data_IF_575156767018
#
_entry.id   IF_575156767018
#
_cell.length_a   1.000
_cell.length_b   1.000
_cell.length_c   1.000
_cell.angle_alpha   90.00
_cell.angle_beta   90.00
_cell.angle_gamma   90.00
#
_symmetry.space_group_name_H-M   'P 1'
#
loop_
_entity.id
_entity.type
_entity.pdbx_description
1 polymer ?
#
# COMPACT_ATOMS: atom_id res chain seq x y z
N UNK A 1 -3.44 -26.86 37.48
CA UNK A 1 -2.87 -25.67 36.45
C UNK A 1 -1.31 -25.93 36.54
N UNK A 2 -1.14 -25.83 34.79
CA UNK A 2 0.63 -25.78 34.65
C UNK A 2 0.51 -24.48 35.11
N UNK A 3 1.95 -24.29 36.47
CA UNK A 3 2.47 -22.97 37.21
C UNK A 3 3.12 -22.36 35.54
N UNK A 4 3.18 -20.98 35.20
CA UNK A 4 3.51 -20.50 34.19
C UNK A 4 4.75 -20.43 34.64
N UNK A 5 6.25 -20.27 33.93
CA UNK A 5 7.71 -20.26 34.16
C UNK A 5 8.06 -19.21 33.19
N UNK A 6 9.27 -18.75 34.35
CA UNK A 6 9.96 -17.54 33.49
C UNK A 6 10.48 -18.17 32.04
N UNK A 7 10.42 -17.29 31.23
CA UNK A 7 10.36 -17.39 29.81
C UNK A 7 9.15 -18.15 28.80
N UNK A 8 8.08 -18.23 29.56
CA UNK A 8 7.15 -18.74 28.82
C UNK A 8 6.15 -17.70 28.21
N UNK A 9 5.88 -18.28 26.89
CA UNK A 9 4.82 -17.22 26.28
C UNK A 9 3.49 -17.50 26.04
N UNK A 10 2.84 -16.30 26.62
CA UNK A 10 1.55 -16.55 26.68
C UNK A 10 0.55 -15.14 25.96
N UNK A 11 -0.91 -15.52 26.06
CA UNK A 11 -1.80 -14.75 25.79
C UNK A 11 -2.50 -13.71 27.30
N UNK A 12 -2.46 -12.95 26.97
CA UNK A 12 -3.05 -11.88 28.35
C UNK A 12 -4.81 -11.90 27.63
N UNK A 13 -5.85 -12.29 27.66
CA UNK A 13 -6.92 -11.79 27.58
C UNK A 13 -7.37 -10.61 28.16
N UNK A 14 -8.15 -10.05 27.80
CA UNK A 14 -8.64 -8.63 28.30
C UNK A 14 -9.51 -8.65 28.97
N UNK A 15 -9.51 -7.78 30.05
CA UNK A 15 -10.73 -8.22 31.26
C UNK A 15 -12.53 -7.45 31.29
N UNK A 16 -11.93 -6.77 29.90
CA UNK A 16 -13.42 -5.91 29.47
C UNK A 16 -13.82 -6.57 28.04
N UNK A 17 -15.40 -6.98 28.68
CA UNK A 17 -15.90 -7.53 27.22
C UNK A 17 -16.38 -6.26 26.07
N UNK A 18 -15.38 -5.42 25.94
CA UNK A 18 -15.20 -4.57 24.86
C UNK A 18 -15.05 -5.64 23.37
N UNK A 19 -16.25 -5.83 23.01
CA UNK A 19 -16.14 -6.70 21.58
C UNK A 19 -15.05 -6.29 20.72
N UNK A 20 -14.15 -5.31 20.60
CA UNK A 20 -12.95 -5.46 20.18
C UNK A 20 -11.27 -5.10 20.68
N UNK A 21 -11.38 -6.04 22.20
CA UNK A 21 -10.15 -5.88 22.49
C UNK A 21 -9.63 -7.57 22.26
N UNK A 22 -8.27 -7.95 21.78
CA UNK A 22 -7.84 -8.87 21.29
C UNK A 22 -6.85 -9.17 22.28
N UNK A 23 -6.74 -10.61 22.49
CA UNK A 23 -5.67 -11.19 23.70
C UNK A 23 -4.32 -10.60 22.96
N UNK A 24 -3.41 -10.18 23.68
CA UNK A 24 -1.73 -10.03 23.85
C UNK A 24 -0.93 -11.04 24.34
N UNK A 25 0.32 -10.92 22.89
CA UNK A 25 1.42 -11.69 23.36
C UNK A 25 2.30 -11.02 24.44
N UNK A 26 2.35 -11.83 25.35
CA UNK A 26 3.14 -11.76 26.45
C UNK A 26 4.26 -12.72 26.84
N UNK A 27 6.00 -12.24 27.00
CA UNK A 27 6.75 -12.91 27.90
C UNK A 27 6.24 -13.32 29.50
N UNK A 28 6.28 -14.09 29.98
CA UNK A 28 6.74 -14.15 31.79
C UNK A 28 8.08 -13.74 31.76
N UNK A 29 8.22 -12.52 32.46
CA UNK A 29 9.51 -11.50 33.13
C UNK A 29 9.84 -12.05 34.48
N UNK A 30 9.20 -12.43 35.28
CA UNK A 30 9.37 -12.56 36.39
C UNK A 30 8.03 -13.52 37.72
N UNK A 31 8.35 -14.73 38.29
CA UNK A 31 7.22 -14.72 39.22
C UNK A 31 7.92 -14.66 40.44
N UNK A 32 6.29 -14.02 41.34
CA UNK A 32 6.72 -13.94 42.94
C UNK A 32 5.39 -14.45 43.31
N UNK A 33 5.60 -14.67 45.02
CA UNK A 33 3.99 -15.30 45.29
C UNK A 33 3.15 -14.26 45.52
N UNK A 34 2.06 -15.01 44.57
CA UNK A 34 0.53 -14.30 44.41
C UNK A 34 0.64 -13.18 43.26
N UNK A 35 1.66 -13.54 42.59
CA UNK A 35 1.85 -12.33 41.32
C UNK A 35 2.75 -13.40 40.21
N UNK A 36 2.80 -12.81 39.35
CA UNK A 36 3.67 -12.55 37.41
C UNK A 36 3.92 -11.43 36.90
N UNK A 37 4.99 -11.33 36.56
CA UNK A 37 5.16 -10.26 35.68
C UNK A 37 5.59 -10.33 34.34
N UNK A 38 4.85 -9.59 33.49
CA UNK A 38 4.90 -10.72 32.08
C UNK A 38 5.47 -9.02 31.28
N UNK A 39 5.48 -9.26 30.03
CA UNK A 39 5.96 -7.65 29.44
C UNK A 39 5.58 -8.08 28.11
N UNK A 40 4.99 -7.30 27.42
CA UNK A 40 3.81 -7.58 26.64
C UNK A 40 4.57 -6.89 24.93
N UNK A 41 4.33 -7.59 23.93
CA UNK A 41 4.79 -7.18 22.66
C UNK A 41 5.23 -5.78 22.12
N UNK A 42 4.54 -4.70 23.00
CA UNK A 42 5.22 -3.54 23.41
C UNK A 42 6.35 -3.30 24.47
N UNK A 43 6.74 -3.86 24.60
CA UNK A 43 7.65 -4.27 26.06
C UNK A 43 7.16 -3.55 27.26
N UNK A 44 5.83 -3.27 27.38
CA UNK A 44 4.90 -2.91 28.86
C UNK A 44 5.16 -4.05 29.93
N UNK A 45 5.04 -3.67 30.98
CA UNK A 45 5.07 -4.68 31.55
C UNK A 45 3.68 -4.40 32.53
N UNK A 46 3.52 -5.39 32.80
CA UNK A 46 1.80 -6.09 33.69
C UNK A 46 2.10 -7.32 34.71
N UNK A 47 1.22 -6.17 36.07
CA UNK A 47 1.34 -7.36 36.82
C UNK A 47 0.03 -7.99 36.98
N UNK A 48 0.10 -9.34 36.79
CA UNK A 48 -0.78 -10.47 37.22
C UNK A 48 -1.56 -10.94 38.34
N UNK A 49 -1.70 -10.57 39.39
CA UNK A 49 -2.34 -11.64 40.86
C UNK A 49 -3.00 -12.80 40.57
N UNK A 50 -2.58 -13.26 41.44
CA UNK A 50 -3.32 -14.35 41.27
C UNK A 50 -4.57 -15.30 41.12
N UNK A 51 -5.58 -13.93 41.67
CA UNK A 51 -7.01 -14.11 41.23
C UNK A 51 -7.50 -13.80 39.78
N UNK A 52 -6.49 -13.13 38.92
CA UNK A 52 -6.54 -12.59 37.41
C UNK A 52 -6.09 -13.85 36.39
N UNK A 53 -5.20 -14.85 37.25
CA UNK A 53 -4.38 -15.97 36.36
C UNK A 53 -4.97 -16.73 35.06
N UNK A 54 -6.81 -16.69 35.82
CA UNK A 54 -7.46 -17.33 34.29
C UNK A 54 -7.47 -16.08 33.01
N UNK A 55 -7.28 -15.11 33.41
CA UNK A 55 -7.16 -14.05 32.12
C UNK A 55 -5.76 -14.49 31.17
N UNK A 56 -5.03 -15.78 31.80
CA UNK A 56 -3.62 -16.16 31.19
C UNK A 56 -3.94 -17.25 30.20
N UNK A 57 -3.65 -17.59 29.12
CA UNK A 57 -3.76 -18.86 28.29
C UNK A 57 -1.79 -19.15 27.59
N UNK A 58 -1.62 -20.21 27.38
CA UNK A 58 -0.74 -20.74 27.18
C UNK A 58 -0.65 -20.50 25.45
N UNK A 59 0.56 -19.64 24.97
CA UNK A 59 0.80 -19.81 23.59
C UNK A 59 1.45 -20.64 22.69
N UNK A 60 0.85 -21.16 21.81
CA UNK A 60 1.09 -22.46 20.94
C UNK A 60 2.88 -21.95 20.27
N UNK A 61 3.74 -23.22 20.67
CA UNK A 61 4.93 -22.78 20.25
C UNK A 61 5.31 -22.13 18.76
N UNK A 62 4.64 -22.21 17.94
CA UNK A 62 4.47 -21.94 16.38
C UNK A 62 4.04 -20.18 16.43
N UNK A 63 2.95 -19.96 16.96
CA UNK A 63 2.61 -18.69 17.25
C UNK A 63 3.58 -17.74 17.88
N UNK A 64 4.75 -18.23 18.59
CA UNK A 64 5.42 -17.47 19.02
C UNK A 64 6.81 -17.13 18.12
N UNK A 65 6.96 -17.51 16.91
CA UNK A 65 8.21 -17.45 16.08
C UNK A 65 7.95 -16.72 15.22
N UNK A 66 6.59 -16.50 14.58
CA UNK A 66 5.79 -15.96 13.70
C UNK A 66 6.31 -17.46 12.33
N UNK A 67 5.41 -17.23 11.20
CA UNK A 67 4.87 -17.92 9.93
C UNK A 67 5.04 -17.01 8.82
N UNK A 68 5.85 -17.49 7.80
CA UNK A 68 5.34 -17.15 6.28
C UNK A 68 3.77 -16.73 6.15
N UNK A 69 3.37 -18.22 6.13
CA UNK A 69 1.78 -18.51 5.95
C UNK A 69 0.62 -18.74 7.50
N UNK A 70 -0.08 -17.59 7.33
CA UNK A 70 -0.87 -17.50 8.46
C UNK A 70 -1.86 -18.84 8.40
N UNK A 71 -1.99 -20.33 7.57
CA UNK A 71 -2.51 -20.97 7.89
C UNK A 71 -1.32 -22.15 8.46
N UNK A 72 -0.57 -21.85 8.63
CA UNK A 72 0.40 -22.77 9.64
C UNK A 72 0.55 -22.42 11.34
N UNK A 73 -0.26 -21.21 11.77
CA UNK A 73 -0.04 -20.91 12.97
C UNK A 73 -0.85 -21.96 13.89
N UNK A 74 -0.04 -22.11 14.92
CA UNK A 74 -0.94 -23.31 15.78
C UNK A 74 -2.49 -21.88 16.84
N UNK A 75 -2.02 -20.93 17.04
CA UNK A 75 -3.56 -20.07 17.34
C UNK A 75 -3.66 -19.70 15.91
N UNK A 76 -4.64 -20.09 15.57
CA UNK A 76 -5.50 -19.22 14.10
C UNK A 76 -6.89 -18.51 14.62
N UNK A 77 -6.37 -17.64 15.36
CA UNK A 77 -7.36 -16.57 16.04
C UNK A 77 -6.86 -14.99 15.35
N UNK A 78 -8.01 -14.17 15.86
CA UNK A 78 -7.62 -12.87 15.84
C UNK A 78 -6.08 -12.31 16.31
N UNK A 79 -6.00 -12.47 17.38
CA UNK A 79 -4.64 -12.55 18.05
C UNK A 79 -3.65 -13.18 18.06
N UNK A 80 -3.65 -14.84 17.24
CA UNK A 80 -2.06 -15.11 17.15
C UNK A 80 -2.02 -14.37 15.49
N UNK A 81 -2.96 -14.11 14.88
CA UNK A 81 -2.56 -13.46 13.27
C UNK A 81 -1.96 -11.81 13.37
N UNK A 82 -2.66 -10.91 13.79
CA UNK A 82 -2.07 -9.90 14.76
C UNK A 82 -1.04 -9.77 15.15
N UNK A 83 -0.27 -10.93 16.05
CA UNK A 83 0.77 -10.80 16.80
C UNK A 83 1.86 -11.49 15.65
N UNK A 84 1.49 -12.21 14.91
CA UNK A 84 1.87 -12.97 13.92
C UNK A 84 2.78 -11.62 12.73
N UNK A 85 1.49 -10.64 12.44
CA UNK A 85 1.63 -9.82 11.50
C UNK A 85 3.17 -8.50 12.04
N UNK A 86 2.65 -8.52 13.67
CA UNK A 86 3.46 -7.27 14.35
C UNK A 86 4.94 -8.01 14.58
N UNK A 87 5.51 -9.61 15.36
CA UNK A 87 6.52 -9.73 14.51
C UNK A 87 7.41 -9.78 13.64
N UNK A 88 7.00 -9.80 12.50
CA UNK A 88 7.23 -10.36 11.22
C UNK A 88 7.45 -8.82 10.56
N UNK A 89 6.60 -7.53 11.40
CA UNK A 89 6.92 -6.17 10.64
C UNK A 89 7.87 -5.80 11.87
N UNK A 90 8.04 -6.13 12.75
CA UNK A 90 9.38 -5.66 13.94
C UNK A 90 10.72 -5.81 13.13
N UNK A 91 10.64 -7.09 12.78
CA UNK A 91 12.14 -7.76 11.21
C UNK A 91 11.89 -7.63 9.95
N UNK A 92 11.50 -6.49 9.77
CA UNK A 92 11.20 -5.50 8.10
C UNK A 92 10.13 -6.84 7.04
N UNK A 93 10.14 -8.12 7.72
CA UNK A 93 8.89 -8.48 6.98
C UNK A 93 7.41 -7.97 6.84
N UNK A 94 6.91 -7.27 5.78
CA UNK A 94 6.45 -6.68 5.21
C UNK A 94 5.30 -7.58 4.84
N UNK A 95 5.59 -8.77 4.59
CA UNK A 95 4.87 -9.54 3.15
C UNK A 95 4.59 -10.86 4.42
N UNK A 96 2.94 -11.07 4.36
CA UNK A 96 2.72 -12.61 5.36
C UNK A 96 1.30 -13.20 4.20
N UNK A 97 2.05 -14.53 4.41
CA UNK A 97 0.61 -15.26 3.31
C UNK A 97 -0.73 -15.17 4.26
N UNK A 98 -1.79 -15.33 3.61
CA UNK A 98 -2.60 -16.60 4.35
C UNK A 98 -3.35 -17.49 3.25
N UNK A 99 -2.84 -18.63 3.12
CA UNK A 99 -3.08 -19.27 2.02
C UNK A 99 -2.68 -18.72 0.50
N UNK A 100 -3.55 -18.48 -0.09
CA UNK A 100 -3.74 -17.91 -1.96
C UNK A 100 -3.48 -15.97 -1.43
N UNK A 101 -3.85 -15.51 -0.61
CA UNK A 101 -3.78 -14.39 0.00
C UNK A 101 -2.38 -13.73 0.61
N UNK A 102 -2.12 -13.08 -0.29
CA UNK A 102 -1.18 -11.78 0.56
C UNK A 102 -1.30 -10.59 1.39
N UNK A 103 -1.02 -10.80 2.39
CA UNK A 103 -1.23 -9.83 3.69
C UNK A 103 0.27 -8.83 3.16
N UNK A 104 0.15 -7.51 3.05
CA UNK A 104 1.12 -6.25 3.15
C UNK A 104 0.69 -5.24 4.42
N UNK A 105 1.65 -5.32 4.86
CA UNK A 105 1.80 -4.13 6.00
C UNK A 105 2.75 -2.88 5.86
N UNK A 106 2.35 -1.77 5.58
CA UNK A 106 3.17 -0.62 5.06
C UNK A 106 4.19 -0.07 5.83
N UNK A 107 5.66 -0.09 5.28
CA UNK A 107 6.31 -0.07 6.07
C UNK A 107 6.60 1.64 6.27
N UNK A 108 6.04 2.69 5.84
CA UNK A 108 5.82 3.75 5.51
C UNK A 108 7.61 4.29 5.18
N UNK A 109 8.38 3.54 4.82
CA UNK A 109 9.74 3.69 4.42
C UNK A 109 9.70 2.78 3.31
N UNK A 110 11.45 3.21 2.57
CA UNK A 110 11.66 2.70 1.25
C UNK A 110 12.56 1.49 2.01
N UNK A 111 12.07 0.32 1.16
CA UNK A 111 12.89 -1.53 1.94
C UNK A 111 13.51 -1.40 0.57
N UNK A 112 14.72 -2.21 0.63
CA UNK A 112 15.35 -2.53 -0.89
C UNK A 112 14.88 -3.95 -1.21
N UNK A 113 13.46 -4.77 -1.25
CA UNK A 113 12.76 -5.51 -1.56
C UNK A 113 12.76 -5.79 -3.12
N UNK A 114 12.84 -4.79 -4.10
CA UNK A 114 12.30 -4.30 -5.32
C UNK A 114 13.45 -4.47 -6.32
N UNK A 115 14.01 -4.89 -5.94
CA UNK A 115 15.55 -4.60 -7.13
C UNK A 115 15.21 -5.66 -8.13
N UNK A 116 15.82 -5.75 -9.22
CA UNK A 116 16.18 -6.65 -10.53
C UNK A 116 16.17 -7.92 -10.02
N UNK A 117 16.97 -8.30 -9.18
CA UNK A 117 17.76 -8.95 -8.93
C UNK A 117 16.35 -10.04 -8.11
N UNK A 118 15.79 -9.32 -7.14
CA UNK A 118 14.11 -9.83 -6.56
C UNK A 118 13.02 -10.18 -7.61
N UNK A 119 12.93 -9.56 -8.33
CA UNK A 119 12.51 -9.83 -10.30
C UNK A 119 12.56 -11.16 -10.36
N UNK A 120 13.66 -11.63 -11.28
CA UNK A 120 14.27 -12.58 -11.31
C UNK A 120 14.42 -14.00 -10.53
N UNK A 121 14.56 -13.75 -9.12
CA UNK A 121 14.55 -14.74 -8.35
C UNK A 121 12.93 -15.26 -7.95
N UNK A 122 12.17 -14.59 -8.18
CA UNK A 122 10.74 -14.71 -7.51
C UNK A 122 10.16 -15.36 -9.31
N UNK A 123 10.69 -14.31 -10.66
CA UNK A 123 10.58 -15.40 -11.38
C UNK A 123 10.44 -16.93 -11.78
N UNK A 124 11.83 -17.51 -10.78
CA UNK A 124 12.28 -18.67 -11.12
C UNK A 124 11.74 -19.73 -10.19
N UNK A 125 10.94 -19.02 -9.27
CA UNK A 125 10.38 -20.10 -8.07
C UNK A 125 8.80 -20.02 -7.74
N UNK A 126 8.30 -21.23 -7.48
CA UNK A 126 6.79 -21.04 -7.39
C UNK A 126 6.23 -20.83 -6.40
N UNK A 127 5.39 -19.96 -6.00
CA UNK A 127 4.98 -19.79 -4.67
C UNK A 127 5.04 -20.65 -3.37
N UNK A 128 5.43 -20.16 -2.61
CA UNK A 128 5.65 -21.14 -1.09
C UNK A 128 6.75 -21.54 -1.48
N UNK A 129 7.61 -21.51 -2.64
CA UNK A 129 9.05 -21.88 -2.60
C UNK A 129 9.82 -20.80 -1.83
N UNK A 130 9.55 -19.48 -1.85
CA UNK A 130 10.50 -18.71 -1.41
C UNK A 130 9.42 -17.36 -0.31
N UNK A 131 10.03 -16.66 0.52
CA UNK A 131 8.78 -16.15 1.28
C UNK A 131 8.07 -14.95 0.63
N UNK A 132 7.39 -15.02 1.36
CA UNK A 132 5.87 -14.12 0.84
C UNK A 132 6.35 -12.70 0.47
N UNK A 133 5.59 -12.28 -0.92
CA UNK A 133 6.12 -11.04 -1.45
C UNK A 133 5.42 -10.80 -2.67
N UNK A 134 5.30 -9.58 -3.34
CA UNK A 134 4.41 -9.47 -4.27
C UNK A 134 4.32 -9.70 -5.37
N UNK A 135 5.91 -10.30 -6.03
CA UNK A 135 6.36 -10.83 -7.28
C UNK A 135 5.79 -11.90 -7.05
N UNK A 136 5.70 -12.60 -6.01
CA UNK A 136 5.61 -14.43 -6.00
C UNK A 136 3.73 -14.35 -6.61
N UNK A 137 3.07 -13.35 -6.09
CA UNK A 137 1.65 -13.39 -6.20
C UNK A 137 1.58 -13.01 -8.24
N UNK A 138 2.61 -11.73 -8.43
CA UNK A 138 2.51 -11.57 -9.85
C UNK A 138 3.37 -12.68 -10.67
N UNK A 139 3.86 -13.40 -10.10
CA UNK A 139 4.99 -15.01 -10.99
C UNK A 139 3.01 -15.59 -11.25
N UNK A 140 2.70 -15.66 -10.40
CA UNK A 140 1.50 -17.18 -10.53
C UNK A 140 0.51 -16.72 -11.01
N UNK A 141 -0.02 -15.34 -11.15
CA UNK A 141 -0.97 -14.42 -11.76
C UNK A 141 0.28 -15.03 -13.72
N UNK A 142 1.47 -14.46 -13.80
CA UNK A 142 1.82 -14.83 -14.87
C UNK A 142 1.67 -15.62 -15.78
N UNK A 143 2.30 -17.12 -14.53
CA UNK A 143 2.28 -18.40 -15.23
C UNK A 143 1.25 -19.16 -15.04
N UNK A 144 -0.10 -18.88 -14.59
CA UNK A 144 -1.21 -19.60 -15.12
C UNK A 144 -1.85 -18.73 -15.88
N UNK A 145 -1.70 -17.43 -16.25
CA UNK A 145 -1.93 -17.23 -17.74
C UNK A 145 -1.17 -18.23 -19.10
N UNK A 146 -0.17 -18.09 -18.82
CA UNK A 146 0.79 -18.48 -19.82
C UNK A 146 0.49 -20.41 -19.96
N UNK A 147 0.56 -20.79 -18.63
CA UNK A 147 0.43 -22.60 -18.75
C UNK A 147 -1.33 -22.54 -19.28
N UNK A 148 -2.24 -21.97 -18.53
CA UNK A 148 -3.21 -22.55 -18.66
C UNK A 148 -4.28 -21.91 -19.45
N UNK A 149 -3.55 -20.64 -20.62
CA UNK A 149 -4.66 -19.37 -21.42
C UNK A 149 -5.90 -19.31 -20.84
N UNK A 150 -5.80 -19.23 -19.82
CA UNK A 150 -7.34 -17.94 -18.82
C UNK A 150 -6.85 -16.91 -18.44
N UNK A 151 -7.38 -15.82 -18.50
CA UNK A 151 -7.46 -14.70 -17.89
C UNK A 151 -6.94 -14.78 -16.73
N UNK A 152 -6.54 -14.06 -15.75
CA UNK A 152 -6.13 -13.96 -14.25
C UNK A 152 -6.54 -12.52 -13.83
N UNK A 153 -7.03 -12.56 -12.62
CA UNK A 153 -7.20 -10.79 -12.00
C UNK A 153 -6.28 -11.22 -10.44
N UNK A 154 -5.88 -9.99 -10.55
CA UNK A 154 -5.71 -9.73 -8.94
C UNK A 154 -6.30 -8.50 -8.34
N UNK A 155 -6.68 -8.63 -7.08
CA UNK A 155 -7.62 -7.79 -6.46
C UNK A 155 -7.15 -7.07 -5.32
N UNK A 156 -6.23 -5.95 -5.69
CA UNK A 156 -6.21 -5.07 -4.10
C UNK A 156 -6.53 -4.24 -3.13
N UNK A 157 -7.16 -4.66 -1.86
CA UNK A 157 -7.57 -4.19 -1.18
C UNK A 157 -7.14 -3.68 -0.10
N UNK A 158 -7.69 -2.65 0.74
CA UNK A 158 -7.14 -1.85 1.74
C UNK A 158 -7.76 -0.45 2.22
N UNK A 159 -7.45 0.26 3.24
CA UNK A 159 -7.77 1.30 3.96
C UNK A 159 -7.14 2.58 2.49
N UNK A 160 -7.31 3.73 2.99
CA UNK A 160 -6.45 4.82 2.46
C UNK A 160 -5.27 4.77 2.85
N UNK A 161 -3.76 5.09 2.37
CA UNK A 161 -2.40 4.59 2.89
C UNK A 161 -1.97 3.54 2.89
N UNK A 162 -2.47 2.64 2.72
CA UNK A 162 -2.04 0.78 3.27
C UNK A 162 -1.18 0.44 1.63
N UNK A 163 -0.62 1.28 1.08
CA UNK A 163 -0.12 0.81 0.08
C UNK A 163 -0.38 0.46 -1.13
N UNK A 164 -1.46 0.06 -1.77
CA UNK A 164 -2.48 -0.08 -2.97
C UNK A 164 -1.80 0.35 -4.40
N UNK A 165 -1.54 1.37 -4.51
CA UNK A 165 -0.96 1.99 -5.09
C UNK A 165 0.69 1.83 -5.81
N UNK A 166 1.24 1.62 -4.67
CA UNK A 166 2.72 1.00 -4.63
C UNK A 166 2.57 -0.78 -5.35
N UNK A 167 1.49 -1.17 -4.49
CA UNK A 167 1.66 -2.64 -4.70
C UNK A 167 1.26 -2.85 -6.44
N UNK A 168 0.42 -2.15 -6.30
CA UNK A 168 -0.13 -2.13 -8.16
C UNK A 168 1.26 -1.64 -9.35
N UNK A 169 1.96 -0.81 -9.20
CA UNK A 169 3.51 -0.22 -9.43
C UNK A 169 4.12 -1.66 -9.51
N UNK A 170 4.58 -2.12 -8.49
CA UNK A 170 5.42 -3.19 -8.74
C UNK A 170 5.08 -4.48 -9.04
N UNK A 171 3.85 -4.90 -8.91
CA UNK A 171 3.03 -5.96 -9.77
C UNK A 171 3.54 -5.13 -11.34
N UNK A 172 3.12 -4.21 -11.96
CA UNK A 172 3.13 -3.87 -13.67
C UNK A 172 4.69 -3.66 -14.04
N UNK A 173 5.75 -3.36 -13.03
CA UNK A 173 7.06 -3.46 -12.81
C UNK A 173 7.69 -4.92 -13.51
N UNK A 174 7.33 -6.22 -12.57
CA UNK A 174 7.23 -7.15 -12.74
C UNK A 174 7.18 -8.00 -13.71
N UNK A 175 5.31 -7.42 -14.31
CA UNK A 175 5.41 -8.12 -15.27
C UNK A 175 5.97 -7.68 -16.69
N UNK A 176 5.86 -6.47 -16.89
CA UNK A 176 6.59 -5.49 -17.66
C UNK A 176 8.44 -6.37 -17.83
N UNK A 177 9.14 -6.39 -16.48
CA UNK A 177 10.50 -7.05 -16.29
C UNK A 177 10.45 -8.35 -17.26
N UNK A 178 9.54 -9.51 -16.86
CA UNK A 178 9.35 -11.09 -17.25
C UNK A 178 8.79 -11.31 -18.53
N UNK A 179 7.88 -10.12 -18.92
CA UNK A 179 7.31 -10.35 -20.41
C UNK A 179 8.45 -10.46 -21.78
N UNK A 180 9.56 -9.28 -21.34
CA UNK A 180 10.79 -9.95 -21.68
C UNK A 180 11.26 -8.98 -23.56
N UNK A 181 10.58 -7.78 -23.34
CA UNK A 181 11.24 -6.66 -24.30
C UNK A 181 10.23 -5.51 -23.85
N UNK A 182 11.50 -4.34 -23.06
CA UNK A 182 11.25 -2.89 -22.96
C UNK A 182 10.57 -2.37 -24.18
N UNK A 183 9.30 -2.56 -23.70
CA UNK A 183 8.68 -2.61 -25.34
C UNK A 183 7.91 -0.81 -24.82
N UNK A 184 7.75 0.13 -25.83
CA UNK A 184 7.18 1.07 -25.95
C UNK A 184 6.26 1.23 -24.93
N UNK A 185 5.18 -0.06 -24.99
CA UNK A 185 3.88 -0.14 -24.36
C UNK A 185 4.16 -0.20 -22.79
N UNK A 186 5.18 -0.97 -22.56
CA UNK A 186 5.51 -0.94 -20.81
C UNK A 186 5.93 0.58 -19.85
N UNK A 187 6.57 1.24 -21.21
CA UNK A 187 6.97 2.12 -20.00
C UNK A 187 5.83 3.37 -20.41
N UNK A 188 4.38 3.46 -21.46
CA UNK A 188 3.54 4.07 -21.17
C UNK A 188 2.67 3.70 -20.10
N UNK A 189 2.49 2.07 -20.02
CA UNK A 189 1.75 1.84 -18.95
C UNK A 189 2.28 2.52 -17.80
N UNK A 190 3.21 2.38 -17.36
CA UNK A 190 4.61 2.81 -16.08
C UNK A 190 4.17 4.81 -16.25
N UNK A 191 3.81 4.93 -17.13
CA UNK A 191 4.06 6.49 -17.29
C UNK A 191 2.86 7.13 -17.35
N UNK A 192 1.70 6.30 -17.21
CA UNK A 192 0.34 6.61 -17.00
C UNK A 192 -0.26 6.97 -15.95
N UNK A 193 0.41 6.70 -14.95
CA UNK A 193 0.63 6.85 -13.63
C UNK A 193 0.39 8.01 -12.78
N UNK A 194 1.61 9.02 -13.02
CA UNK A 194 1.94 10.15 -12.69
C UNK A 194 0.89 11.11 -13.34
N UNK A 195 0.00 10.90 -14.10
CA UNK A 195 -1.31 11.15 -14.75
C UNK A 195 -2.29 11.24 -13.98
N UNK A 196 -2.88 9.84 -14.21
CA UNK A 196 -4.01 9.45 -13.21
C UNK A 196 -3.49 9.87 -11.69
N UNK A 197 -2.46 10.08 -10.76
CA UNK A 197 -2.25 10.64 -9.92
C UNK A 197 -2.76 12.29 -9.33
N UNK A 198 -1.88 12.78 -10.94
CA UNK A 198 -2.19 14.12 -10.51
C UNK A 198 -3.63 14.32 -10.51
N UNK A 199 -4.79 14.04 -11.75
CA UNK A 199 -5.92 14.15 -11.51
C UNK A 199 -6.85 13.79 -10.74
N UNK A 200 -6.69 12.25 -10.03
CA UNK A 200 -7.01 11.81 -9.48
C UNK A 200 -7.16 11.39 -8.17
N UNK A 201 -5.70 12.06 -7.28
CA UNK A 201 -5.43 11.98 -5.85
C UNK A 201 -5.43 13.25 -5.53
N UNK A 202 -5.49 13.12 -4.39
CA UNK A 202 -5.60 14.56 -3.40
C UNK A 202 -5.18 14.55 -2.05
N UNK A 203 -4.86 15.53 -1.55
CA UNK A 203 -4.44 15.37 0.18
C UNK A 203 -5.22 15.19 0.74
N UNK A 204 -5.84 13.92 1.42
CA UNK A 204 -6.58 13.96 2.70
C UNK A 204 -5.83 14.07 4.22
N UNK A 205 -6.59 13.93 5.37
CA UNK A 205 -5.96 13.50 6.64
C UNK A 205 -5.58 12.22 6.75
N UNK A 206 -5.72 11.32 6.00
CA UNK A 206 -5.23 9.94 6.48
C UNK A 206 -3.78 10.07 5.35
N UNK A 207 -3.45 10.23 4.36
CA UNK A 207 -2.80 9.92 3.19
C UNK A 207 -2.42 11.58 2.26
N UNK A 208 -1.45 12.06 1.90
CA UNK A 208 -1.09 13.12 1.74
C UNK A 208 -0.90 12.84 -0.15
N UNK A 209 -1.60 11.51 -0.69
CA UNK A 209 -1.21 11.10 -2.17
C UNK A 209 -2.35 10.46 -2.06
N UNK A 210 -3.71 10.51 -1.65
CA UNK A 210 -5.13 9.35 -1.31
C UNK A 210 -5.55 9.58 -3.22
N UNK A 211 -5.67 8.37 -3.47
CA UNK A 211 -6.63 7.87 -4.80
C UNK A 211 -8.21 8.33 -4.55
N UNK A 212 -8.80 9.44 -5.31
CA UNK A 212 -10.15 9.55 -4.88
C UNK A 212 -10.78 9.01 -6.52
N UNK A 213 -10.24 7.94 -6.70
CA UNK A 213 -10.87 6.51 -7.81
C UNK A 213 -10.69 5.85 -7.66
N UNK A 214 -11.41 4.47 -8.07
CA UNK A 214 -10.77 3.24 -8.54
C UNK A 214 -10.65 2.94 -9.74
N UNK A 215 -9.16 2.40 -9.92
CA UNK A 215 -8.61 1.98 -11.17
C UNK A 215 -8.90 0.37 -11.36
N UNK A 216 -9.28 0.13 -12.90
CA UNK A 216 -9.19 -1.23 -13.03
C UNK A 216 -8.20 -1.29 -14.09
N UNK A 217 -7.02 -1.78 -14.30
CA UNK A 217 -6.27 -2.26 -15.34
C UNK A 217 -5.98 -3.64 -15.93
N UNK A 218 -6.12 -3.56 -17.03
CA UNK A 218 -6.32 -4.95 -18.27
C UNK A 218 -5.09 -4.61 -18.85
N UNK A 219 -3.95 -5.59 -18.24
CA UNK A 219 -2.93 -5.64 -18.99
C UNK A 219 -3.14 -6.95 -20.27
N UNK A 220 -2.81 -6.47 -21.54
CA UNK A 220 -3.46 -7.88 -22.54
C UNK A 220 -1.40 -8.31 -23.04
N UNK A 221 -1.59 -9.49 -22.88
CA UNK A 221 -0.52 -10.48 -23.74
C UNK A 221 -0.70 -10.96 -25.08
N UNK A 222 -0.01 -11.13 -25.73
CA UNK A 222 0.12 -12.16 -26.95
C UNK A 222 0.58 -13.60 -26.57
N UNK A 223 0.29 -14.56 -27.25
CA UNK A 223 0.47 -15.84 -27.10
C UNK A 223 1.54 -16.12 -26.43
N UNK A 224 2.57 -15.55 -27.34
CA UNK A 224 4.07 -15.55 -26.40
C UNK A 224 4.37 -15.58 -25.09
N UNK A 225 3.09 -14.70 -24.56
CA UNK A 225 3.65 -14.01 -22.86
C UNK A 225 4.06 -12.70 -23.37
N UNK A 226 4.23 -11.93 -23.70
CA UNK A 226 4.87 -10.66 -24.00
C UNK A 226 3.56 -9.57 -23.95
N UNK A 227 4.13 -8.22 -23.25
CA UNK A 227 2.80 -7.29 -23.15
C UNK A 227 2.39 -6.70 -24.11
N UNK A 228 1.17 -6.81 -25.06
CA UNK A 228 0.77 -6.10 -26.36
C UNK A 228 0.38 -4.57 -26.14
N UNK A 229 -0.75 -4.46 -24.92
CA UNK A 229 -0.94 -3.56 -24.61
C UNK A 229 -1.78 -3.29 -23.26
N UNK A 230 -2.40 -2.46 -23.16
CA UNK A 230 -3.05 -2.03 -21.94
C UNK A 230 -4.33 -1.15 -22.17
N UNK A 231 -5.29 -1.32 -21.27
CA UNK A 231 -6.45 -0.80 -20.81
C UNK A 231 -6.29 -0.24 -19.28
N UNK A 232 -6.71 1.57 -19.30
CA UNK A 232 -7.45 1.55 -17.75
C UNK A 232 -8.75 1.82 -17.84
N UNK A 233 -9.39 1.55 -16.55
CA UNK A 233 -10.66 1.92 -16.24
C UNK A 233 -10.42 2.41 -15.53
N UNK A 234 -11.61 3.73 -14.87
CA UNK A 234 -11.27 4.36 -13.55
C UNK A 234 -12.96 4.38 -13.30
N UNK A 235 -13.37 4.49 -12.00
CA UNK A 235 -14.61 4.07 -11.35
C UNK A 235 -14.68 4.98 -10.34
N UNK A 236 -15.87 5.67 -9.99
CA UNK A 236 -16.39 6.20 -8.81
C UNK A 236 -15.25 7.45 -8.41
N UNK A 237 -14.50 8.28 -9.22
CA UNK A 237 -14.05 9.83 -8.56
C UNK A 237 -15.23 10.54 -8.13
N UNK A 238 -14.44 11.15 -6.92
CA UNK A 238 -14.62 11.66 -5.81
C UNK A 238 -15.17 13.35 -6.91
N UNK A 239 -16.20 13.73 -7.72
CA UNK A 239 -16.07 14.97 -8.41
C UNK A 239 -16.58 16.11 -7.56
N UNK A 240 -17.40 15.56 -6.24
CA UNK A 240 -17.35 16.84 -5.35
C UNK A 240 -16.09 17.58 -4.76
N UNK A 241 -15.25 16.95 -5.29
CA UNK A 241 -13.82 17.21 -4.60
C UNK A 241 -13.44 18.73 -5.11
N UNK A 242 -13.60 18.81 -6.36
CA UNK A 242 -13.41 20.02 -7.43
C UNK A 242 -13.93 21.31 -6.21
N UNK A 243 -15.07 20.99 -6.41
CA UNK A 243 -15.83 22.28 -5.50
C UNK A 243 -15.81 22.10 -4.00
N UNK A 244 -15.39 21.39 -3.44
CA UNK A 244 -15.65 21.25 -1.53
C UNK A 244 -14.61 20.31 -1.21
N UNK A 245 -13.69 20.96 -0.53
CA UNK A 245 -12.74 19.89 0.62
C UNK A 245 -13.25 19.69 1.96
N UNK A 246 -12.60 18.97 2.62
CA UNK A 246 -12.63 19.35 4.26
C UNK A 246 -11.40 19.79 4.77
N UNK A 247 -11.72 20.76 5.84
CA UNK A 247 -10.41 21.11 6.70
C UNK A 247 -8.90 20.42 6.95
N UNK A 248 -8.16 20.74 6.28
CA UNK A 248 -7.00 20.46 5.86
C UNK A 248 -6.44 19.90 4.90
N UNK A 249 -7.26 19.45 4.10
CA UNK A 249 -7.52 18.42 3.00
C UNK A 249 -7.53 19.33 1.68
N UNK A 250 -6.71 19.23 0.72
CA UNK A 250 -6.52 19.89 -0.52
C UNK A 250 -7.45 19.22 -1.95
N UNK A 251 -7.42 20.19 -2.69
CA UNK A 251 -7.81 19.62 -4.05
C UNK A 251 -7.16 18.39 -4.98
N UNK A 252 -7.34 18.22 -6.30
CA UNK A 252 -6.52 17.31 -6.66
C UNK A 252 -5.27 18.03 -7.29
N UNK A 253 -4.17 16.97 -7.28
CA UNK A 253 -3.11 18.05 -7.63
C UNK A 253 -2.68 18.13 -8.31
N UNK A 254 -3.40 18.00 -9.27
CA UNK A 254 -2.70 19.09 -10.81
C UNK A 254 -3.38 20.40 -11.03
N UNK A 255 -4.09 21.09 -9.76
CA UNK A 255 -4.51 22.33 -9.90
C UNK A 255 -3.03 22.66 -9.45
N UNK A 256 -2.85 22.39 -8.39
CA UNK A 256 -1.35 22.82 -7.29
C UNK A 256 -0.09 22.63 -8.48
N UNK A 257 -0.07 21.78 -8.51
CA UNK A 257 1.13 21.20 -9.79
C UNK A 257 1.63 22.46 -11.13
N UNK A 258 0.18 22.51 -11.78
CA UNK A 258 -0.23 23.59 -12.90
C UNK A 258 0.18 25.15 -12.74
N UNK A 259 -0.21 25.55 -11.18
CA UNK A 259 -0.20 26.72 -10.88
C UNK A 259 1.45 27.05 -10.21
N UNK A 260 1.89 25.88 -9.65
CA UNK A 260 3.45 26.19 -9.22
C UNK A 260 4.53 25.51 -10.12
N UNK A 261 4.08 24.85 -11.39
CA UNK A 261 4.78 24.62 -12.56
C UNK A 261 4.75 25.38 -13.99
N UNK A 262 4.06 25.93 -13.98
CA UNK A 262 3.84 26.58 -15.11
C UNK A 262 4.67 28.06 -15.05
N UNK A 263 5.29 28.04 -16.20
CA UNK A 263 5.86 29.32 -16.86
C UNK A 263 5.46 30.96 -16.75
N UNK A 264 5.84 31.71 -16.14
CA UNK A 264 5.06 33.23 -16.16
C UNK A 264 4.45 33.55 -17.54
N UNK A 265 4.76 33.14 -18.55
CA UNK A 265 4.40 33.62 -20.12
C UNK A 265 2.92 32.61 -20.15
N UNK A 266 3.61 31.11 -19.79
CA UNK A 266 1.88 30.11 -19.63
C UNK A 266 0.83 30.71 -18.79
N UNK A 267 1.39 31.08 -17.55
CA UNK A 267 0.49 31.64 -16.45
C UNK A 267 -0.38 32.89 -16.97
N UNK A 268 0.44 34.47 -17.87
CA UNK A 268 -0.11 34.98 -17.95
C UNK A 268 -1.27 34.86 -19.67
N UNK A 269 -0.93 33.96 -20.13
CA UNK A 269 -1.69 33.52 -21.41
C UNK A 269 -3.28 33.18 -20.57
N UNK A 270 -3.04 32.03 -19.95
CA UNK A 270 -4.24 31.58 -19.03
C UNK A 270 -4.65 32.04 -17.83
N UNK A 271 -4.11 33.74 -17.52
CA UNK A 271 -4.75 34.38 -16.52
C UNK A 271 -4.66 33.67 -15.08
N UNK A 272 -3.64 33.24 -14.92
CA UNK A 272 -3.85 32.79 -13.88
C UNK A 272 -2.52 33.25 -12.69
N UNK A 273 -2.87 33.10 -11.80
CA UNK A 273 -2.67 33.76 -9.85
C UNK A 273 -2.00 32.48 -8.94
N UNK A 274 -2.03 32.91 -7.72
CA UNK A 274 -1.51 32.14 -6.76
C UNK A 274 -2.89 30.36 -5.99
N UNK A 275 -2.25 29.88 -5.60
CA UNK A 275 -3.87 28.96 -5.02
C UNK A 275 -4.32 29.28 -4.14
N UNK A 276 -4.05 30.76 -3.40
CA UNK A 276 -4.52 30.78 -2.91
C UNK A 276 -5.69 32.17 -2.93
N UNK A 277 -5.85 32.23 -4.28
CA UNK A 277 -6.78 33.58 -5.20
C UNK A 277 -7.76 32.63 -5.49
N UNK A 278 -7.98 31.50 -5.46
CA UNK A 278 -9.10 30.32 -6.00
C UNK A 278 -9.37 29.88 -4.84
N UNK A 279 -11.07 29.70 -5.00
CA UNK A 279 -12.15 29.88 -3.75
C UNK A 279 -11.83 27.94 -3.93
N UNK A 280 -12.16 27.78 -4.98
CA UNK A 280 -11.90 25.84 -5.35
C UNK A 280 -10.62 25.23 -4.63
N UNK A 281 -9.31 26.03 -4.55
CA UNK A 281 -8.22 25.89 -3.97
C UNK A 281 -8.30 25.99 -2.46
N UNK A 282 -8.60 26.72 -1.87
CA UNK A 282 -8.74 27.53 -0.56
C UNK A 282 -9.49 26.75 0.62
N UNK A 283 -10.49 26.20 0.25
CA UNK A 283 -11.92 25.40 0.58
C UNK A 283 -11.60 24.59 1.92
N UNK A 284 -10.74 23.50 1.86
CA UNK A 284 -9.90 23.06 2.46
C UNK A 284 -8.71 23.86 3.82
N UNK A 285 -8.67 24.99 3.52
CA UNK A 285 -7.57 26.13 4.51
C UNK A 285 -6.39 25.51 4.22
N UNK A 286 -5.81 24.66 3.48
CA UNK A 286 -4.84 24.28 2.99
C UNK A 286 -4.45 24.50 1.17
N UNK A 287 -2.67 24.75 1.30
CA UNK A 287 -2.96 25.03 -0.11
C UNK A 287 -1.43 24.60 -0.68
N UNK A 288 -0.48 24.28 0.42
CA UNK A 288 0.47 23.35 0.31
C UNK A 288 0.71 21.55 1.06
N UNK A 289 1.50 21.15 0.95
CA UNK A 289 1.26 19.90 1.34
C UNK A 289 3.16 19.41 1.87
N UNK A 290 3.58 19.24 2.85
CA UNK A 290 4.98 19.06 3.32
C UNK A 290 5.77 17.61 2.43
N UNK A 291 6.73 17.86 1.96
CA UNK A 291 7.33 16.64 1.48
C UNK A 291 6.48 16.69 -0.46
N UNK A 292 5.80 17.29 -0.60
CA UNK A 292 5.36 17.21 -2.00
C UNK A 292 6.15 18.28 -2.81
N UNK A 293 6.10 18.40 -4.37
CA UNK A 293 6.95 19.59 -4.82
C UNK A 293 6.19 19.60 -5.91
N UNK A 294 5.01 20.19 -5.82
CA UNK A 294 4.08 20.46 -6.99
C UNK A 294 4.78 21.42 -8.30
N UNK A 295 5.86 22.04 -8.20
CA UNK A 295 5.71 22.34 -9.38
C UNK A 295 7.19 21.05 -9.89
N UNK A 296 7.94 20.16 -9.51
CA UNK A 296 8.72 19.32 -9.76
C UNK A 296 7.23 18.27 -10.83
N UNK A 297 6.45 17.53 -9.59
CA UNK A 297 5.41 16.65 -10.14
C UNK A 297 4.54 17.31 -11.32
N UNK A 298 4.29 18.72 -11.86
CA UNK A 298 4.21 18.94 -12.67
C UNK A 298 5.43 18.52 -14.04
N UNK A 299 6.11 19.18 -13.87
CA UNK A 299 7.30 18.67 -14.78
C UNK A 299 7.19 17.02 -15.37
N UNK A 300 7.01 16.15 -14.49
CA UNK A 300 6.55 14.72 -14.31
C UNK A 300 5.63 14.61 -15.12
N UNK A 301 4.62 15.45 -14.68
CA UNK A 301 2.92 15.23 -15.71
C UNK A 301 3.55 15.84 -17.18
N UNK A 302 4.26 16.94 -17.05
CA UNK A 302 3.78 16.64 -18.93
C UNK A 302 4.89 16.29 -19.16
N UNK A 303 5.98 15.78 -19.20
CA UNK A 303 6.69 14.47 -19.51
C UNK A 303 6.35 13.00 -19.88
N UNK A 304 4.83 12.65 -18.84
CA UNK A 304 4.28 11.60 -18.90
C UNK A 304 3.37 11.88 -20.22
N UNK A 305 2.86 12.81 -20.60
CA UNK A 305 1.95 13.30 -21.20
C UNK A 305 2.71 13.65 -23.03
N UNK A 306 4.16 13.89 -23.19
CA UNK A 306 4.65 13.26 -23.97
C UNK A 306 4.98 12.29 -24.28
N UNK A 307 5.37 10.93 -23.04
CA UNK A 307 5.54 9.71 -23.34
C UNK A 307 4.16 8.73 -23.76
N UNK A 308 2.93 9.31 -23.60
CA UNK A 308 1.99 8.95 -23.85
C UNK A 308 0.94 9.61 -25.28
N UNK A 309 1.88 10.48 -26.08
CA UNK A 309 1.70 11.07 -27.25
C UNK A 309 0.86 12.51 -26.90
N UNK A 310 0.50 12.49 -26.32
CA UNK A 310 -0.53 14.30 -25.76
C UNK A 310 0.27 14.74 -27.41
N UNK A 311 0.10 15.43 -28.13
CA UNK A 311 0.42 16.81 -28.96
C UNK A 311 0.02 17.68 -27.68
N UNK A 312 1.12 18.96 -27.93
CA UNK A 312 1.57 20.29 -27.33
C UNK A 312 0.07 21.22 -27.59
N UNK A 313 -0.84 20.60 -28.66
CA UNK A 313 -2.29 21.35 -28.46
C UNK A 313 -3.18 20.83 -27.41
N UNK A 314 -2.84 19.49 -27.31
CA UNK A 314 -4.21 18.43 -26.83
C UNK A 314 -3.68 18.95 -24.62
N UNK A 315 -2.34 19.06 -24.55
CA UNK A 315 -1.26 19.80 -23.22
C UNK A 315 -2.36 21.24 -22.69
N UNK A 316 -2.08 22.12 -23.98
CA UNK A 316 -2.51 23.44 -23.87
C UNK A 316 -3.87 22.93 -23.78
N UNK A 317 -5.26 22.24 -24.49
CA UNK A 317 -6.52 22.72 -24.15
C UNK A 317 -6.78 22.15 -22.94
N UNK A 318 -6.04 21.56 -22.90
CA UNK A 318 -6.21 20.53 -20.94
C UNK A 318 -5.75 21.41 -20.09
N UNK A 319 -4.68 22.49 -20.28
CA UNK A 319 -4.38 23.59 -19.86
C UNK A 319 -5.27 24.85 -19.54
N UNK A 320 -6.13 24.73 -20.41
CA UNK A 320 -7.14 25.93 -20.54
C UNK A 320 -8.55 25.68 -20.10
N UNK A 321 -8.43 24.18 -19.79
CA UNK A 321 -9.82 23.24 -19.20
C UNK A 321 -9.19 23.36 -17.89
N UNK A 322 -8.50 23.39 -17.30
CA UNK A 322 -8.39 23.62 -15.62
C UNK A 322 -7.84 24.74 -15.24
N UNK A 323 -7.44 25.88 -16.37
CA UNK A 323 -7.00 27.46 -15.90
C UNK A 323 -8.68 28.20 -15.98
#
# INVERSE_FOLDING_TARGET
MSAFRLGDHVWLNPLSANKSSVAIGCIVKETKPGKILLEDDEGKEHWIRAEDLDTLSPMHPISVQGVDDMIRLGDLNEAGMVHNLLIRYQQHKIYTYTGSILVAVNPFQVLPLYTLEQVQLYYSHHMGELPPHVFAIANNCYFNLKRNKRDQCCIISGESGAGKTETTKLILQFLATVSGQHSWIEQQVLEANPILEAFGNAKTIRNDNSSRFGKYIDIHFNSSGVIKGARIEQFLLEKSRVCRQAPEERNYHIFYSMLMGMSAEEKQLLSLGTPSEYHYLTMGNCTSCEGLDDAKDYAHVRSAMKILMFSDSENWDLSKLLG
#
